data_IF_534512954157
#
_entry.id   IF_534512954157
#
_cell.length_a   1.000
_cell.length_b   1.000
_cell.length_c   1.000
_cell.angle_alpha   90.00
_cell.angle_beta   90.00
_cell.angle_gamma   90.00
#
_symmetry.space_group_name_H-M   'P 1'
#
loop_
_entity.id
_entity.type
_entity.pdbx_description
1 polymer ?
#
# COMPACT_ATOMS: atom_id res chain seq x y z
N UNK A 1 -17.55 16.15 -6.49
CA UNK A 1 -17.55 14.85 -5.78
C UNK A 1 -15.76 14.82 -5.20
N UNK A 2 -15.33 13.88 -4.78
CA UNK A 2 -14.52 14.49 -3.15
C UNK A 2 -13.50 13.61 -4.07
N UNK A 3 -11.89 14.57 -4.18
CA UNK A 3 -11.16 14.10 -4.62
C UNK A 3 -10.01 12.82 -4.35
N UNK A 4 -9.27 12.20 -4.67
CA UNK A 4 -8.90 11.17 -3.86
C UNK A 4 -7.99 11.82 -3.22
N UNK A 5 -7.60 11.35 -1.94
CA UNK A 5 -6.86 11.47 -0.65
C UNK A 5 -5.15 11.46 -0.94
N UNK A 6 -4.72 12.22 -1.80
CA UNK A 6 -3.64 12.07 -2.05
C UNK A 6 -2.35 12.24 -0.75
N UNK A 7 -2.87 12.93 0.17
CA UNK A 7 -1.80 12.39 1.34
C UNK A 7 -2.16 11.14 1.74
N UNK A 8 -3.37 10.27 2.02
CA UNK A 8 -2.93 8.86 2.19
C UNK A 8 -2.54 8.29 1.32
N UNK A 9 -2.75 8.07 -0.18
CA UNK A 9 -1.89 7.66 -0.76
C UNK A 9 0.00 7.69 -0.68
N UNK A 10 0.14 9.08 -0.33
CA UNK A 10 1.75 9.55 -0.69
C UNK A 10 2.11 8.89 0.51
N UNK A 11 1.49 8.86 1.94
CA UNK A 11 1.88 8.24 2.98
C UNK A 11 2.31 6.74 3.18
N UNK A 12 1.30 5.81 2.19
CA UNK A 12 1.48 4.35 2.47
C UNK A 12 2.51 3.92 1.24
N UNK A 13 2.36 5.19 0.04
CA UNK A 13 3.51 4.71 -0.66
C UNK A 13 4.48 4.73 0.00
N UNK A 14 5.07 5.95 0.44
CA UNK A 14 6.15 6.11 1.17
C UNK A 14 6.58 5.10 2.30
N UNK A 15 5.29 4.72 2.83
CA UNK A 15 5.74 3.55 3.98
C UNK A 15 6.00 1.88 3.10
N UNK A 16 5.75 1.91 2.65
CA UNK A 16 5.76 0.44 1.32
C UNK A 16 7.21 0.95 0.47
N UNK A 17 7.62 1.98 -0.01
CA UNK A 17 8.69 1.94 -0.40
C UNK A 17 10.15 1.78 0.39
N UNK A 18 9.78 2.16 2.25
CA UNK A 18 10.86 2.68 2.98
C UNK A 18 10.79 0.56 3.32
N UNK A 19 10.06 0.30 3.61
CA UNK A 19 9.99 -1.46 3.69
C UNK A 19 10.35 -2.22 2.56
N UNK A 20 10.04 -2.11 1.58
CA UNK A 20 10.52 -3.36 0.44
C UNK A 20 11.55 -2.57 -0.62
N UNK A 21 11.60 -1.40 -0.60
CA UNK A 21 12.84 -0.50 -1.63
C UNK A 21 12.37 -0.47 -3.11
N UNK A 22 12.54 0.77 -3.70
CA UNK A 22 12.12 0.85 -4.94
C UNK A 22 12.15 -0.19 -6.30
N UNK A 23 12.94 -0.79 -5.71
CA UNK A 23 13.34 -2.69 -6.81
C UNK A 23 12.51 -3.65 -6.66
N UNK A 24 11.47 -3.29 -5.62
CA UNK A 24 10.86 -4.08 -5.25
C UNK A 24 9.13 -3.92 -5.44
N UNK A 25 9.00 -2.71 -5.02
CA UNK A 25 7.37 -2.12 -5.14
C UNK A 25 7.32 -1.82 -6.47
N UNK A 26 6.15 -2.13 -7.21
CA UNK A 26 6.21 -1.52 -8.56
C UNK A 26 4.85 -0.82 -8.53
N UNK A 27 3.80 -1.32 -7.57
CA UNK A 27 2.93 -0.23 -8.16
C UNK A 27 2.26 -0.39 -6.39
N UNK A 28 1.38 0.97 -6.44
CA UNK A 28 0.16 0.83 -5.29
C UNK A 28 -1.04 1.25 -6.02
N UNK A 29 -2.03 0.76 -5.13
CA UNK A 29 -3.83 1.14 -5.92
C UNK A 29 -4.27 1.18 -4.53
N UNK A 30 -5.59 1.87 -4.66
CA UNK A 30 -6.17 2.05 -3.66
C UNK A 30 -7.58 1.32 -3.38
N UNK A 31 -7.63 0.58 -2.75
CA UNK A 31 -8.84 -0.77 -2.85
C UNK A 31 -10.32 -0.16 -2.65
N UNK A 32 -9.89 0.58 -1.45
CA UNK A 32 -10.89 0.86 -0.88
C UNK A 32 -10.66 2.32 0.13
N UNK A 33 -11.57 3.15 0.95
CA UNK A 33 -10.68 4.05 1.45
C UNK A 33 -10.22 3.64 2.85
N UNK A 34 -8.91 3.96 2.88
CA UNK A 34 -7.76 3.80 3.70
C UNK A 34 -7.36 2.52 3.88
N UNK A 35 -7.88 1.59 2.44
CA UNK A 35 -7.08 0.29 2.25
C UNK A 35 -6.33 0.17 1.14
N UNK A 36 -5.07 0.05 0.88
CA UNK A 36 -4.31 -0.04 -0.34
C UNK A 36 -3.49 -1.39 -0.46
N UNK A 37 -3.15 -1.42 -1.82
CA UNK A 37 -1.88 -2.81 -2.45
C UNK A 37 -1.04 -2.27 -2.79
N UNK A 38 0.08 -2.62 -2.59
CA UNK A 38 0.86 -2.91 -3.02
C UNK A 38 1.71 -4.13 -4.15
N UNK A 39 2.15 -3.85 -4.91
CA UNK A 39 2.59 -5.07 -6.03
C UNK A 39 3.95 -5.45 -5.88
N UNK A 40 4.30 -6.27 -5.06
CA UNK A 40 5.65 -6.79 -5.59
C UNK A 40 6.32 -6.92 -6.40
N UNK A 41 7.50 -7.20 -7.09
CA UNK A 41 8.16 -7.97 -7.47
C UNK A 41 8.31 -9.28 -7.39
N UNK A 42 7.82 -10.18 -7.90
CA UNK A 42 8.16 -11.64 -7.83
C UNK A 42 6.44 -12.20 -8.15
N UNK A 43 5.53 -11.17 -7.95
CA UNK A 43 4.60 -11.74 -7.84
C UNK A 43 3.33 -11.45 -5.96
N UNK A 44 4.51 -10.81 -5.19
CA UNK A 44 3.56 -10.86 -3.75
C UNK A 44 3.43 -9.57 -3.65
N UNK A 45 2.29 -9.46 -3.26
CA UNK A 45 1.82 -8.05 -2.71
C UNK A 45 1.98 -7.78 -1.05
N UNK A 46 1.39 -6.68 -0.76
CA UNK A 46 1.28 -6.17 0.44
C UNK A 46 0.08 -5.04 0.83
N UNK A 47 -0.41 -5.64 1.89
CA UNK A 47 -2.12 -4.56 2.05
C UNK A 47 -1.07 -3.72 3.16
N UNK A 48 -1.68 -2.31 2.46
CA UNK A 48 -1.94 -1.48 4.10
C UNK A 48 -3.21 -0.97 3.99
N UNK A 49 -3.08 -0.51 5.61
CA UNK A 49 -4.48 0.12 5.94
C UNK A 49 -4.20 1.36 7.05
N UNK A 50 -4.76 2.01 6.64
CA UNK A 50 -5.00 3.27 7.42
C UNK A 50 -5.82 2.80 8.24
N UNK A 51 -5.43 2.96 10.00
CA UNK A 51 -5.82 2.75 11.30
C UNK A 51 -6.91 3.84 11.63
N UNK A 52 -7.85 4.41 12.36
CA UNK A 52 -8.65 5.46 13.04
C UNK A 52 -7.29 6.08 14.01
N UNK A 53 -5.96 5.60 14.71
CA UNK A 53 -5.17 6.29 15.16
C UNK A 53 -4.48 7.22 14.19
N UNK A 54 -4.49 6.84 12.48
CA UNK A 54 -3.84 7.08 11.13
C UNK A 54 -2.40 6.68 11.66
N UNK A 55 -1.99 5.54 11.86
CA UNK A 55 -0.96 4.25 11.92
C UNK A 55 -0.78 3.48 10.85
N UNK A 56 -0.41 3.01 10.20
CA UNK A 56 -0.39 2.33 8.30
C UNK A 56 0.51 0.88 9.00
N UNK A 57 -1.11 -0.70 8.83
CA UNK A 57 -0.74 -1.63 9.78
C UNK A 57 -0.30 -2.21 8.16
N UNK A 58 0.89 -2.95 7.76
CA UNK A 58 1.58 -3.17 6.77
C UNK A 58 1.18 -5.06 7.31
N UNK A 59 0.31 -5.96 5.86
CA UNK A 59 0.84 -7.17 5.95
C UNK A 59 0.89 -7.55 4.34
N UNK A 60 2.15 -9.12 4.44
CA UNK A 60 2.13 -9.22 3.12
C UNK A 60 0.53 -10.58 2.98
N UNK A 61 0.46 -10.13 1.78
CA UNK A 61 -0.28 -11.34 1.31
C UNK A 61 0.56 -12.56 0.37
N UNK A 62 0.26 -13.71 0.28
CA UNK A 62 0.68 -14.54 -0.88
C UNK A 62 0.63 -14.39 -2.22
N UNK A 63 0.62 -14.76 -3.32
CA UNK A 63 0.73 -14.31 -4.48
C UNK A 63 -0.58 -15.21 -4.86
N UNK A 64 -1.60 -15.18 -5.98
CA UNK A 64 -2.66 -15.95 -6.51
C UNK A 64 -1.72 -16.94 -7.10
N UNK A 65 -2.12 -18.34 -6.41
CA UNK A 65 -1.56 -19.38 -6.86
C UNK A 65 -2.00 -19.58 -8.29
#
# INVERSE_FOLDING_TARGET
MRPPNLTEAARVTRRLLDQYGPARLLRVEELAPGVFRGMLAGGAQALAVIREDGRIAVREAEPWA
#
